data_IF_129133642327
#
_entry.id   IF_129133642327
#
_cell.length_a   1.000
_cell.length_b   1.000
_cell.length_c   1.000
_cell.angle_alpha   90.00
_cell.angle_beta   90.00
_cell.angle_gamma   90.00
#
_symmetry.space_group_name_H-M   'P 1'
#
loop_
_entity.id
_entity.type
_entity.pdbx_description
1 polymer ?
#
# COMPACT_ATOMS: atom_id res chain seq x y z
N UNK A 1 -41.21 23.66 79.46
CA UNK A 1 -41.77 22.85 78.40
C UNK A 1 -42.43 22.75 76.98
N UNK A 2 -41.59 23.14 75.90
CA UNK A 2 -42.31 22.90 74.21
C UNK A 2 -41.79 22.09 73.98
N UNK A 3 -42.29 20.97 73.29
CA UNK A 3 -42.03 20.54 72.01
C UNK A 3 -41.70 20.99 70.92
N UNK A 4 -40.33 20.74 70.31
CA UNK A 4 -40.67 21.77 68.61
C UNK A 4 -40.81 20.25 68.11
N UNK A 5 -41.74 20.02 67.14
CA UNK A 5 -42.02 19.12 65.93
C UNK A 5 -40.72 19.45 64.71
N UNK A 6 -39.94 18.75 64.48
CA UNK A 6 -39.26 18.59 63.12
C UNK A 6 -39.87 18.25 62.09
N UNK A 7 -39.93 18.97 60.91
CA UNK A 7 -41.05 18.62 59.83
C UNK A 7 -39.69 18.13 58.63
N UNK A 8 -40.00 16.83 58.40
CA UNK A 8 -38.72 16.29 57.58
C UNK A 8 -39.24 16.62 55.85
N UNK A 9 -38.99 17.20 55.11
CA UNK A 9 -38.86 17.59 53.60
C UNK A 9 -37.91 16.13 53.39
N UNK A 10 -39.12 15.77 52.36
CA UNK A 10 -38.46 14.14 51.25
C UNK A 10 -38.14 15.27 49.88
N UNK A 11 -36.74 15.23 49.66
CA UNK A 11 -36.40 15.97 47.97
C UNK A 11 -36.69 14.41 47.02
N UNK A 12 -37.84 14.33 46.56
CA UNK A 12 -38.11 13.30 45.42
C UNK A 12 -36.61 13.40 44.09
N UNK A 13 -35.40 13.01 44.34
CA UNK A 13 -34.82 13.05 42.85
C UNK A 13 -35.89 11.90 41.59
N UNK A 14 -35.72 12.31 41.03
CA UNK A 14 -36.64 11.99 39.74
C UNK A 14 -35.31 11.66 38.52
N UNK A 15 -34.39 10.90 38.77
CA UNK A 15 -33.44 10.61 38.03
C UNK A 15 -34.13 10.02 36.37
N UNK A 16 -34.46 11.30 35.67
CA UNK A 16 -34.90 11.20 34.04
C UNK A 16 -33.66 10.43 33.26
N UNK A 17 -33.49 9.52 33.26
CA UNK A 17 -32.41 8.05 32.40
C UNK A 17 -32.96 8.66 31.12
N UNK A 18 -32.00 9.78 30.50
CA UNK A 18 -32.24 10.11 28.84
C UNK A 18 -31.71 8.75 27.98
N UNK A 19 -32.55 7.60 27.81
CA UNK A 19 -32.51 6.78 26.70
C UNK A 19 -32.13 7.33 25.39
N UNK A 20 -30.70 7.83 25.03
CA UNK A 20 -29.98 8.05 23.89
C UNK A 20 -31.17 6.87 22.73
N UNK A 21 -31.78 6.78 21.75
CA UNK A 21 -32.21 6.12 20.96
C UNK A 21 -30.60 5.72 20.39
N UNK A 22 -29.73 4.45 20.62
CA UNK A 22 -29.39 4.03 19.55
C UNK A 22 -29.55 3.36 18.40
N UNK A 23 -29.37 4.35 17.31
CA UNK A 23 -29.59 4.38 16.10
C UNK A 23 -28.82 3.15 15.47
N UNK A 24 -29.15 1.72 14.99
CA UNK A 24 -28.41 0.61 14.85
C UNK A 24 -27.53 1.26 13.72
N UNK A 25 -26.15 1.30 13.86
CA UNK A 25 -25.39 1.40 12.70
C UNK A 25 -25.75 0.44 11.54
N UNK A 26 -25.80 0.57 10.69
CA UNK A 26 -25.96 0.17 9.30
C UNK A 26 -24.53 -0.08 9.55
N UNK A 27 -24.23 -2.21 9.22
CA UNK A 27 -23.61 -2.87 9.56
C UNK A 27 -22.46 -2.94 8.12
N UNK A 28 -21.17 -1.69 8.78
CA UNK A 28 -20.18 -1.66 7.16
C UNK A 28 -19.72 -2.43 6.77
N UNK A 29 -20.19 -3.10 5.89
CA UNK A 29 -18.88 -3.91 5.29
C UNK A 29 -17.37 -3.80 4.89
N UNK A 30 -16.73 -5.10 5.02
CA UNK A 30 -15.44 -4.12 4.99
C UNK A 30 -15.34 -3.81 3.36
N UNK A 31 -14.16 -2.41 3.30
CA UNK A 31 -13.57 -2.43 1.39
C UNK A 31 -13.24 -3.68 1.14
N UNK A 32 -13.66 -3.81 -0.05
CA UNK A 32 -13.06 -5.18 -0.82
C UNK A 32 -12.77 -4.71 -2.78
N UNK A 33 -12.23 -5.35 -2.74
CA UNK A 33 -11.77 -5.32 -4.61
C UNK A 33 -12.68 -5.86 -4.84
N UNK A 34 -13.56 -5.56 -6.49
CA UNK A 34 -14.54 -6.23 -6.99
C UNK A 34 -13.79 -6.19 -8.52
N UNK A 35 -14.48 -6.98 -9.55
CA UNK A 35 -14.18 -6.79 -10.39
C UNK A 35 -15.01 -5.54 -11.56
N UNK A 36 -15.97 -5.15 -11.39
CA UNK A 36 -16.75 -4.04 -11.58
C UNK A 36 -16.38 -2.82 -11.25
N UNK A 37 -15.51 -2.50 -9.98
CA UNK A 37 -14.84 -1.64 -9.69
C UNK A 37 -13.31 -1.29 -10.50
N UNK A 38 -12.90 -2.68 -10.66
CA UNK A 38 -11.69 -2.40 -11.33
C UNK A 38 -11.79 -2.60 -13.45
N UNK A 39 -13.01 -3.13 -14.20
CA UNK A 39 -12.98 -3.09 -14.93
C UNK A 39 -12.82 -1.42 -15.67
N UNK A 40 -12.16 -1.82 -16.37
CA UNK A 40 -11.85 -0.28 -17.31
C UNK A 40 -10.95 0.69 -16.18
N UNK A 41 -10.45 0.19 -14.60
CA UNK A 41 -9.83 1.36 -14.26
C UNK A 41 -8.23 1.96 -14.77
N UNK A 42 -7.98 3.15 -14.53
CA UNK A 42 -6.83 3.79 -14.96
C UNK A 42 -5.96 4.00 -13.85
N UNK A 43 -5.15 3.97 -13.55
CA UNK A 43 -4.41 4.60 -12.55
C UNK A 43 -3.12 5.44 -13.20
N UNK A 44 -2.83 6.98 -12.85
CA UNK A 44 -1.77 7.24 -12.73
C UNK A 44 -0.30 6.65 -11.70
N UNK A 45 0.73 6.51 -11.71
CA UNK A 45 1.28 6.29 -11.06
C UNK A 45 2.64 7.02 -11.25
N UNK A 46 3.33 7.36 -10.22
CA UNK A 46 4.80 8.08 -10.05
C UNK A 46 5.02 7.76 -8.37
N UNK A 47 6.11 6.67 -9.35
CA UNK A 47 7.27 6.20 -8.23
C UNK A 47 8.81 6.90 -8.38
N UNK A 48 9.10 7.47 -7.34
CA UNK A 48 10.40 7.66 -6.81
C UNK A 48 11.47 6.90 -5.48
N UNK A 49 12.44 6.66 -5.53
CA UNK A 49 13.69 5.55 -5.48
C UNK A 49 14.97 6.13 -5.33
N UNK A 50 15.10 6.25 -4.17
CA UNK A 50 16.29 7.01 -3.94
C UNK A 50 17.14 5.75 -2.74
N UNK A 51 18.20 5.43 -3.66
CA UNK A 51 19.53 3.99 -2.74
C UNK A 51 20.86 5.06 -2.36
N UNK A 52 21.07 4.63 -0.86
CA UNK A 52 21.85 4.96 -0.54
C UNK A 52 23.06 4.29 -0.01
N UNK A 53 24.23 3.77 -0.30
CA UNK A 53 25.13 3.26 0.22
C UNK A 53 26.27 3.36 0.38
N UNK A 54 27.16 2.62 1.33
CA UNK A 54 28.39 2.97 1.67
C UNK A 54 29.06 1.56 1.19
N UNK A 55 30.20 1.81 0.27
CA UNK A 55 31.06 0.64 0.03
C UNK A 55 32.57 0.63 0.61
N UNK A 56 32.74 0.61 0.96
CA UNK A 56 34.52 0.76 1.79
C UNK A 56 34.62 2.06 1.94
N UNK A 57 33.58 2.11 3.21
CA UNK A 57 33.44 3.66 3.56
C UNK A 57 33.02 4.84 2.79
N UNK A 58 33.30 4.99 1.01
CA UNK A 58 32.76 5.51 0.71
C UNK A 58 31.37 5.21 0.01
N UNK A 59 30.88 6.77 0.77
CA UNK A 59 29.49 6.68 0.32
C UNK A 59 28.88 7.07 -1.23
N UNK A 60 27.63 6.46 -1.61
CA UNK A 60 27.67 6.86 -2.80
C UNK A 60 25.82 7.03 -2.91
N UNK A 61 25.05 7.83 -3.89
CA UNK A 61 23.73 7.81 -3.90
C UNK A 61 22.95 7.75 -5.25
N UNK A 62 22.42 7.38 -5.55
CA UNK A 62 21.27 7.03 -6.39
C UNK A 62 19.75 7.35 -6.52
N UNK A 63 19.27 7.56 -7.86
CA UNK A 63 17.95 7.89 -7.50
C UNK A 63 17.53 7.91 -8.87
N UNK A 64 16.04 7.15 -9.31
CA UNK A 64 15.31 6.51 -9.97
C UNK A 64 14.22 7.53 -9.61
N UNK A 65 13.32 7.86 -10.74
CA UNK A 65 12.07 8.36 -11.02
C UNK A 65 11.19 7.43 -12.28
N UNK A 66 10.14 7.29 -11.76
CA UNK A 66 9.11 6.51 -12.77
C UNK A 66 7.69 7.16 -12.47
N UNK A 67 7.36 7.04 -13.89
CA UNK A 67 5.75 8.12 -13.79
C UNK A 67 5.43 6.97 -15.62
N UNK A 68 3.85 6.46 -14.47
CA UNK A 68 3.48 5.76 -15.80
C UNK A 68 1.47 5.59 -15.54
N UNK A 69 1.18 5.39 -16.65
CA UNK A 69 -0.35 5.09 -16.82
C UNK A 69 -0.62 3.48 -17.05
N UNK A 70 -1.25 2.81 -16.25
CA UNK A 70 -1.41 1.85 -16.08
C UNK A 70 -3.12 1.47 -15.80
N UNK A 71 -3.57 0.51 -16.86
CA UNK A 71 -4.96 0.44 -17.41
C UNK A 71 -5.25 -1.05 -16.35
N UNK A 72 -6.58 -1.27 -16.18
CA UNK A 72 -7.05 -2.53 -15.76
C UNK A 72 -8.16 -3.01 -16.35
N UNK A 73 -7.81 -4.37 -16.47
CA UNK A 73 -9.47 -5.29 -16.95
C UNK A 73 -9.57 -6.15 -16.10
N UNK A 74 -10.77 -6.23 -15.42
CA UNK A 74 -10.85 -7.29 -14.61
C UNK A 74 -12.78 -7.82 -14.79
N UNK A 75 -12.22 -9.01 -14.27
CA UNK A 75 -13.96 -9.34 -14.40
C UNK A 75 -13.47 -10.88 -13.79
N UNK A 76 -14.61 -11.09 -12.78
CA UNK A 76 -15.30 -11.89 -12.16
C UNK A 76 -14.83 -13.06 -11.87
N UNK A 77 -14.33 -14.29 -11.71
CA UNK A 77 -14.08 -15.43 -11.51
C UNK A 77 -13.78 -16.14 -10.23
N UNK A 78 -14.57 -17.41 -10.01
CA UNK A 78 -15.40 -18.27 -9.12
C UNK A 78 -14.11 -18.10 -7.51
N UNK A 79 -14.85 -17.01 -7.06
CA UNK A 79 -14.32 -16.30 -5.74
C UNK A 79 -13.18 -14.85 -5.68
N UNK A 80 -12.73 -14.82 -6.77
CA UNK A 80 -11.43 -14.46 -7.35
C UNK A 80 -11.97 -13.34 -8.17
N UNK A 81 -11.01 -12.33 -8.82
CA UNK A 81 -11.04 -11.20 -9.90
C UNK A 81 -9.86 -11.77 -10.75
N UNK A 82 -10.64 -12.34 -12.03
CA UNK A 82 -9.49 -12.02 -13.01
C UNK A 82 -8.81 -11.14 -13.63
N UNK A 83 -7.61 -10.74 -13.67
CA UNK A 83 -7.47 -9.73 -14.18
C UNK A 83 -6.26 -9.23 -15.68
N UNK A 84 -6.08 -8.07 -16.15
CA UNK A 84 -5.28 -7.84 -16.98
C UNK A 84 -4.46 -6.72 -16.81
N UNK A 85 -3.84 -6.30 -16.94
CA UNK A 85 -3.64 -5.20 -16.50
C UNK A 85 -1.89 -4.36 -17.83
N UNK A 86 -1.53 -3.33 -18.16
CA UNK A 86 -1.01 -2.81 -18.92
C UNK A 86 -0.16 -1.44 -18.48
N UNK A 87 1.13 -0.85 -19.39
CA UNK A 87 0.91 0.22 -19.02
C UNK A 87 1.03 0.81 -20.63
N UNK A 88 -0.42 1.66 -20.37
CA UNK A 88 -0.34 2.50 -21.79
C UNK A 88 0.54 3.56 -22.01
N UNK A 89 1.37 4.43 -21.31
CA UNK A 89 2.60 4.85 -21.65
C UNK A 89 3.30 5.05 -20.01
N UNK A 90 5.03 4.93 -19.98
CA UNK A 90 5.61 4.40 -19.21
C UNK A 90 6.87 5.45 -19.71
N UNK A 91 7.71 6.11 -18.57
CA UNK A 91 9.05 6.87 -18.86
C UNK A 91 9.58 6.35 -17.37
N UNK A 92 10.78 6.26 -17.65
CA UNK A 92 11.57 5.62 -16.37
C UNK A 92 13.14 6.45 -16.63
N UNK A 93 13.40 6.96 -14.89
CA UNK A 93 14.82 8.12 -15.18
C UNK A 93 15.47 6.83 -14.23
N UNK A 94 16.30 7.36 -14.43
CA UNK A 94 17.96 6.89 -13.47
C UNK A 94 19.36 7.45 -13.37
N UNK A 95 19.55 8.13 -12.04
CA UNK A 95 20.57 9.10 -12.24
C UNK A 95 21.51 8.30 -11.21
N UNK A 96 22.46 7.43 -12.13
CA UNK A 96 23.49 6.75 -11.72
C UNK A 96 24.97 7.52 -11.25
N UNK A 97 25.84 6.75 -10.50
CA UNK A 97 26.84 7.55 -10.65
C UNK A 97 27.64 7.70 -11.81
N UNK A 98 27.34 6.78 -13.44
CA UNK A 98 28.09 7.12 -14.36
C UNK A 98 27.30 7.98 -14.90
N UNK A 99 26.27 8.89 -14.80
CA UNK A 99 25.45 9.41 -15.41
C UNK A 99 23.79 8.99 -15.36
N UNK A 100 23.09 9.83 -16.16
CA UNK A 100 21.69 9.52 -16.22
C UNK A 100 21.14 8.72 -17.29
N UNK A 101 20.72 7.56 -16.86
CA UNK A 101 19.88 6.70 -17.88
C UNK A 101 18.39 6.77 -17.44
N UNK A 102 18.00 6.28 -19.31
CA UNK A 102 16.44 6.62 -19.61
C UNK A 102 16.41 5.75 -20.61
N UNK A 103 15.88 4.93 -20.10
CA UNK A 103 16.03 3.18 -20.82
C UNK A 103 14.71 3.42 -21.99
N UNK A 104 15.07 2.57 -23.03
CA UNK A 104 13.48 2.42 -23.74
C UNK A 104 12.30 1.73 -23.06
N UNK A 105 11.32 2.50 -22.76
CA UNK A 105 10.14 1.40 -22.63
C UNK A 105 9.09 1.16 -23.55
N UNK A 106 9.30 1.32 -24.33
CA UNK A 106 8.84 1.13 -25.84
C UNK A 106 8.07 -0.74 -26.00
N UNK A 107 9.16 -1.36 -25.53
CA UNK A 107 8.99 -2.80 -25.72
C UNK A 107 8.16 -3.25 -24.09
N UNK A 108 7.69 -2.12 -23.22
CA UNK A 108 6.94 -2.75 -22.17
C UNK A 108 5.53 -2.16 -22.36
N UNK A 109 5.33 -0.89 -23.48
CA UNK A 109 4.21 -0.80 -23.40
C UNK A 109 3.25 -1.54 -23.86
N UNK A 110 1.88 -1.73 -23.56
CA UNK A 110 0.82 -2.76 -23.55
C UNK A 110 0.90 -3.81 -23.56
N UNK A 111 2.95 -4.72 -23.11
CA UNK A 111 2.95 -5.49 -22.29
C UNK A 111 1.75 -5.67 -21.45
N UNK A 112 1.17 -7.52 -21.27
CA UNK A 112 0.50 -7.37 -20.35
C UNK A 112 0.67 -8.20 -18.73
N UNK A 113 0.65 -8.00 -17.73
CA UNK A 113 0.51 -8.75 -16.93
C UNK A 113 -0.64 -9.42 -16.92
N UNK A 114 -1.00 -10.73 -16.58
CA UNK A 114 -2.65 -10.94 -15.99
C UNK A 114 -2.24 -12.44 -14.98
N UNK A 115 -3.41 -12.12 -14.23
CA UNK A 115 -3.14 -12.36 -13.35
C UNK A 115 -4.81 -12.63 -12.07
N UNK A 116 -4.72 -13.48 -11.03
CA UNK A 116 -5.67 -13.39 -10.20
C UNK A 116 -5.74 -12.53 -9.21
N UNK A 117 -6.99 -11.31 -8.21
CA UNK A 117 -6.62 -10.84 -7.25
C UNK A 117 -7.73 -11.20 -6.29
N UNK A 118 -7.19 -11.07 -5.03
CA UNK A 118 -8.31 -11.31 -4.00
C UNK A 118 -9.33 -10.22 -3.81
N UNK A 119 -10.28 -10.51 -2.85
CA UNK A 119 -11.23 -9.53 -2.50
C UNK A 119 -10.05 -8.43 -1.52
N UNK A 120 -9.40 -8.89 -0.91
CA UNK A 120 -8.54 -7.82 -0.26
C UNK A 120 -7.38 -7.87 -0.29
N UNK A 121 -6.83 -7.73 -1.77
CA UNK A 121 -6.01 -6.78 -2.67
C UNK A 121 -4.74 -7.69 -3.11
N UNK A 122 -4.80 -9.53 -2.66
CA UNK A 122 -3.87 -10.33 -2.48
C UNK A 122 -3.14 -10.28 -4.24
N UNK A 123 -2.54 -10.40 -4.94
CA UNK A 123 -2.67 -10.51 -6.83
C UNK A 123 -1.10 -12.03 -6.48
N UNK A 124 -2.03 -12.83 -7.63
CA UNK A 124 -1.35 -14.02 -8.18
C UNK A 124 -0.75 -13.33 -9.25
N UNK A 125 0.15 -13.40 -10.22
CA UNK A 125 0.46 -12.84 -11.17
C UNK A 125 0.67 -14.65 -12.24
N UNK A 126 -0.04 -14.80 -13.19
CA UNK A 126 -0.02 -16.21 -14.28
C UNK A 126 0.83 -15.90 -15.38
N UNK A 127 0.91 -14.21 -15.68
CA UNK A 127 1.82 -13.59 -17.11
C UNK A 127 2.51 -12.35 -16.41
N UNK A 128 3.39 -12.86 -17.35
CA UNK A 128 4.45 -11.03 -16.97
C UNK A 128 4.71 -10.57 -18.17
N UNK A 129 4.69 -9.46 -18.60
CA UNK A 129 5.18 -8.81 -19.98
C UNK A 129 6.42 -9.21 -20.40
N UNK A 130 7.17 -9.20 -21.62
CA UNK A 130 8.32 -8.99 -21.56
C UNK A 130 9.19 -7.94 -21.34
N UNK A 131 10.28 -8.35 -20.84
CA UNK A 131 11.43 -6.84 -19.71
C UNK A 131 12.37 -6.47 -20.59
N UNK A 132 12.27 -5.65 -21.15
CA UNK A 132 13.96 -5.20 -21.94
C UNK A 132 14.80 -5.58 -21.31
N UNK A 133 16.15 -5.62 -21.70
CA UNK A 133 17.28 -5.66 -20.48
C UNK A 133 17.67 -4.10 -19.84
N UNK A 134 17.69 -3.41 -20.54
CA UNK A 134 17.87 -2.34 -20.02
C UNK A 134 17.27 -1.61 -19.40
N UNK A 135 16.18 -2.22 -19.04
CA UNK A 135 14.93 -1.29 -18.20
C UNK A 135 15.33 -2.32 -17.10
N UNK A 136 15.21 -3.60 -17.23
CA UNK A 136 15.46 -4.61 -15.63
C UNK A 136 16.64 -3.89 -15.28
N UNK A 137 17.73 -3.80 -15.74
CA UNK A 137 19.08 -3.35 -15.18
C UNK A 137 18.56 -2.17 -13.97
N UNK A 138 17.63 -0.78 -14.34
CA UNK A 138 17.21 -0.23 -14.16
C UNK A 138 15.90 0.21 -13.04
N UNK A 139 14.78 -0.69 -13.26
CA UNK A 139 13.54 -0.69 -12.32
C UNK A 139 12.93 -2.07 -13.19
N UNK A 140 13.27 -3.16 -12.59
CA UNK A 140 12.71 -4.63 -12.88
C UNK A 140 11.14 -4.41 -12.29
N UNK A 141 10.38 -4.80 -13.49
CA UNK A 141 8.75 -4.23 -13.47
C UNK A 141 8.27 -5.86 -13.51
N UNK A 142 9.06 -6.88 -13.77
CA UNK A 142 8.10 -8.03 -13.59
C UNK A 142 7.29 -8.47 -12.52
N UNK A 143 7.59 -7.96 -11.18
CA UNK A 143 6.87 -8.03 -10.38
C UNK A 143 5.85 -6.95 -9.87
N UNK A 144 5.34 -5.74 -10.92
CA UNK A 144 5.24 -4.68 -10.31
C UNK A 144 3.91 -4.19 -9.90
N UNK A 145 3.08 -5.63 -10.17
CA UNK A 145 1.56 -5.56 -9.93
C UNK A 145 1.36 -6.80 -8.32
N UNK A 146 2.56 -7.06 -7.92
CA UNK A 146 2.14 -7.96 -6.94
C UNK A 146 1.49 -7.25 -5.67
N UNK A 147 2.57 -5.88 -5.51
CA UNK A 147 2.38 -4.73 -4.74
C UNK A 147 1.56 -3.71 -4.71
N UNK A 148 1.00 -3.52 -5.71
CA UNK A 148 0.24 -2.33 -6.57
C UNK A 148 -0.68 -1.77 -5.86
N UNK A 149 -1.56 -2.77 -5.56
CA UNK A 149 -3.05 -2.94 -4.90
C UNK A 149 -2.38 -2.35 -3.16
N UNK A 150 -3.31 -1.76 -2.47
CA UNK A 150 -3.21 -1.64 -1.03
C UNK A 150 -3.93 -2.79 -0.44
N UNK A 151 -3.25 -3.26 0.57
CA UNK A 151 -4.12 -4.20 1.46
C UNK A 151 -5.11 -3.51 2.43
N UNK A 152 -6.52 -4.23 2.05
CA UNK A 152 -7.38 -3.76 2.54
C UNK A 152 -7.71 -5.01 4.27
N UNK A 153 -8.47 -4.03 4.91
CA UNK A 153 -8.68 -5.28 6.12
C UNK A 153 -9.88 -5.89 5.97
N UNK A 154 -9.13 -7.27 6.72
CA UNK A 154 -10.18 -8.43 6.70
C UNK A 154 -11.91 -8.36 7.11
N UNK A 155 -12.03 -6.92 8.13
CA UNK A 155 -13.36 -7.10 8.65
C UNK A 155 -13.23 -5.43 8.79
N UNK A 156 -14.84 -5.10 8.84
CA UNK A 156 -15.19 -3.07 8.68
C UNK A 156 -14.68 -2.58 10.00
N UNK A 157 -14.04 -1.96 9.62
CA UNK A 157 -13.83 -0.24 10.58
C UNK A 157 -14.40 0.64 10.77
N UNK A 158 -14.83 0.71 11.92
CA UNK A 158 -15.13 2.54 12.35
C UNK A 158 -14.22 3.60 12.33
N UNK A 159 -14.25 4.84 12.06
CA UNK A 159 -13.56 5.28 11.97
C UNK A 159 -12.22 5.82 13.68
N UNK A 160 -11.24 5.89 13.73
CA UNK A 160 -10.33 5.37 14.48
C UNK A 160 -10.54 4.60 15.57
N UNK A 161 -10.44 2.97 14.41
CA UNK A 161 -10.46 1.75 15.26
C UNK A 161 -9.11 1.17 14.24
N UNK A 162 -8.35 0.14 14.16
CA UNK A 162 -7.36 -0.66 13.63
C UNK A 162 -7.34 -1.86 13.67
N UNK A 163 -6.96 -2.67 12.81
CA UNK A 163 -6.83 -4.30 12.54
C UNK A 163 -5.67 -4.92 12.50
N UNK A 164 -5.78 -5.73 13.30
CA UNK A 164 -4.07 -6.32 12.58
C UNK A 164 -4.13 -7.89 12.27
N UNK A 165 -4.08 -8.26 11.14
CA UNK A 165 -3.48 -9.53 10.68
C UNK A 165 -2.34 -10.48 11.49
N UNK A 166 -2.09 -12.18 10.84
CA UNK A 166 -1.17 -12.70 11.17
C UNK A 166 0.23 -12.81 10.62
N UNK A 167 0.35 -11.70 10.04
CA UNK A 167 1.49 -11.54 9.12
C UNK A 167 1.92 -10.02 9.63
N UNK A 168 1.61 -9.57 10.44
CA UNK A 168 2.03 -8.27 11.28
C UNK A 168 1.51 -6.87 10.65
N UNK A 169 0.66 -7.34 9.25
CA UNK A 169 -0.12 -5.78 8.54
C UNK A 169 -1.01 -5.20 9.60
N UNK A 170 -0.80 -4.23 9.83
CA UNK A 170 -1.77 -3.01 10.61
C UNK A 170 -2.35 -2.34 10.18
N UNK A 171 -3.42 -1.91 9.75
CA UNK A 171 -4.17 -1.19 9.16
C UNK A 171 -5.53 -0.31 10.37
N UNK A 172 -5.03 0.80 9.98
CA UNK A 172 -6.62 1.94 10.69
C UNK A 172 -7.24 2.61 9.64
N UNK A 173 -8.38 2.84 10.46
CA UNK A 173 -9.34 3.68 9.53
C UNK A 173 -9.50 5.20 10.04
N UNK A 174 -8.88 5.92 9.04
CA UNK A 174 -9.21 7.19 9.77
C UNK A 174 -10.20 7.99 9.59
N UNK A 175 -10.23 9.38 9.43
CA UNK A 175 -11.52 10.04 9.93
C UNK A 175 -11.98 9.93 8.31
N UNK A 176 -13.18 10.00 7.82
CA UNK A 176 -13.41 10.32 6.36
C UNK A 176 -13.21 11.76 6.22
N UNK A 177 -13.02 12.05 4.73
CA UNK A 177 -12.57 13.23 4.05
C UNK A 177 -14.21 13.36 3.76
N UNK A 178 -14.57 15.01 3.77
CA UNK A 178 -16.00 15.73 2.91
C UNK A 178 -15.09 15.77 1.60
N UNK A 179 -15.65 15.27 0.77
CA UNK A 179 -15.46 15.60 -1.12
C UNK A 179 -16.20 14.90 -1.88
N UNK A 180 -16.36 16.11 -2.51
CA UNK A 180 -17.62 16.04 -3.57
C UNK A 180 -17.21 14.75 -4.42
N UNK A 181 -18.16 13.86 -4.82
CA UNK A 181 -19.45 13.70 -4.76
C UNK A 181 -20.21 12.29 -3.61
N UNK A 182 -19.62 12.95 -2.54
CA UNK A 182 -19.53 11.75 -1.48
C UNK A 182 -18.66 12.02 -0.04
N UNK A 183 -18.73 10.65 0.76
CA UNK A 183 -17.24 10.76 1.75
C UNK A 183 -16.17 9.68 1.19
N UNK A 184 -15.36 10.07 1.48
CA UNK A 184 -13.73 9.18 1.26
C UNK A 184 -13.80 8.54 2.60
N UNK A 185 -13.63 7.60 2.07
CA UNK A 185 -13.02 6.46 3.64
C UNK A 185 -11.21 6.40 3.46
N UNK A 186 -10.46 6.72 4.44
CA UNK A 186 -9.30 6.89 4.91
C UNK A 186 -8.77 5.73 5.21
N UNK A 187 -7.61 5.04 4.80
CA UNK A 187 -7.25 4.09 5.60
C UNK A 187 -5.54 4.35 6.04
N UNK A 188 -4.68 4.18 6.53
CA UNK A 188 -3.53 4.07 7.07
C UNK A 188 -2.67 2.28 7.16
N UNK A 189 -1.84 2.13 6.59
CA UNK A 189 -0.93 0.55 6.93
C UNK A 189 -0.26 0.87 7.48
N UNK A 190 0.51 -0.12 8.21
CA UNK A 190 2.33 -0.41 8.14
C UNK A 190 2.28 -1.76 8.04
N UNK A 191 3.67 -2.69 7.81
CA UNK A 191 3.71 -3.47 7.37
C UNK A 191 5.58 -3.35 8.08
N UNK A 192 5.90 -4.36 8.99
CA UNK A 192 7.33 -4.33 9.10
C UNK A 192 7.88 -5.66 9.01
N UNK A 193 9.18 -5.98 8.44
CA UNK A 193 9.70 -7.08 8.41
C UNK A 193 11.07 -7.23 8.90
N UNK A 194 11.77 -8.26 9.39
CA UNK A 194 12.52 -7.91 9.60
C UNK A 194 13.50 -9.62 9.26
N UNK A 195 14.87 -9.73 8.96
CA UNK A 195 15.47 -11.24 8.25
C UNK A 195 16.89 -11.19 7.89
N UNK A 196 17.29 -12.31 7.85
CA UNK A 196 18.85 -12.57 7.40
C UNK A 196 19.19 -13.31 6.79
N UNK A 197 18.91 -13.28 5.51
CA UNK A 197 19.53 -14.44 4.59
C UNK A 197 21.18 -14.37 4.30
N UNK A 198 21.68 -15.94 3.88
CA UNK A 198 22.74 -16.32 3.35
C UNK A 198 23.37 -15.56 2.16
N UNK A 199 24.67 -15.28 2.22
CA UNK A 199 25.15 -14.76 0.60
C UNK A 199 25.42 -16.59 0.20
N UNK A 200 24.93 -16.55 -0.73
CA UNK A 200 25.33 -17.89 -1.52
C UNK A 200 26.72 -18.33 -1.45
N UNK A 201 27.63 -17.40 -2.07
CA UNK A 201 29.29 -17.23 -2.31
C UNK A 201 29.86 -17.16 -1.38
N UNK A 202 29.67 -17.25 -0.02
CA UNK A 202 30.02 -17.32 1.39
C UNK A 202 29.62 -17.50 2.38
N UNK A 203 29.16 -18.83 2.77
CA UNK A 203 28.74 -18.93 4.00
C UNK A 203 28.68 -18.17 5.05
N UNK A 204 29.46 -17.80 5.49
CA UNK A 204 30.42 -16.73 6.75
C UNK A 204 29.88 -15.27 6.33
N UNK A 205 29.07 -14.79 5.74
CA UNK A 205 28.50 -13.65 5.37
C UNK A 205 26.80 -13.81 5.71
N UNK A 206 26.26 -13.20 5.78
CA UNK A 206 25.12 -12.64 6.17
C UNK A 206 24.22 -11.28 5.75
N UNK A 207 23.31 -11.12 5.11
CA UNK A 207 22.50 -9.55 4.67
C UNK A 207 21.57 -9.96 5.98
N UNK A 208 21.51 -8.83 6.70
CA UNK A 208 20.02 -8.32 7.68
C UNK A 208 19.95 -7.66 6.66
N UNK A 209 18.26 -7.61 6.72
CA UNK A 209 17.83 -6.80 6.02
C UNK A 209 15.92 -6.50 7.12
N UNK A 210 16.19 -4.88 7.04
CA UNK A 210 14.94 -4.47 8.18
C UNK A 210 13.87 -3.40 7.01
N UNK A 211 12.80 -3.78 6.52
CA UNK A 211 11.91 -3.31 5.72
C UNK A 211 11.02 -3.05 6.83
N UNK A 212 10.59 -1.15 6.28
CA UNK A 212 9.34 -0.84 6.70
C UNK A 212 8.67 -0.36 5.27
N UNK A 213 7.30 -0.79 5.28
CA UNK A 213 6.36 -0.42 4.44
C UNK A 213 5.29 0.32 5.01
N UNK A 214 4.79 1.61 4.67
CA UNK A 214 3.93 2.34 5.19
C UNK A 214 3.24 2.78 4.49
N UNK A 215 1.76 3.19 4.23
CA UNK A 215 0.64 3.93 2.91
C UNK A 215 -0.33 4.61 3.80
N UNK A 216 -1.01 5.11 2.80
CA UNK A 216 -2.72 6.04 2.63
C UNK A 216 -2.96 5.58 1.52
N UNK A 217 -4.77 5.04 1.89
CA UNK A 217 -5.61 5.04 0.94
C UNK A 217 -6.69 6.13 1.05
N UNK A 218 -6.95 6.49 -0.09
CA UNK A 218 -8.39 6.76 -0.51
C UNK A 218 -9.54 5.96 -0.79
N UNK A 219 -10.38 5.43 -0.37
CA UNK A 219 -11.83 4.45 -0.92
C UNK A 219 -12.54 5.48 -0.97
N UNK A 220 -13.76 4.87 -2.10
CA UNK A 220 -15.09 5.88 -1.93
C UNK A 220 -16.28 4.24 -2.35
N UNK A 221 -17.27 3.97 -1.58
CA UNK A 221 -17.88 3.08 -1.78
C UNK A 221 -17.91 2.54 -2.92
N UNK A 222 -18.77 3.29 -3.78
CA UNK A 222 -19.25 2.78 -5.22
C UNK A 222 -18.14 2.95 -6.45
N UNK A 223 -16.87 3.57 -6.50
CA UNK A 223 -15.91 3.54 -7.29
C UNK A 223 -14.81 2.35 -6.63
N UNK A 224 -14.74 2.18 -5.10
CA UNK A 224 -13.25 1.45 -4.66
C UNK A 224 -12.27 2.31 -4.38
N UNK A 225 -10.96 1.70 -5.24
CA UNK A 225 -9.72 2.74 -4.35
C UNK A 225 -9.70 4.29 -5.65
N UNK A 226 -9.38 5.46 -4.72
CA UNK A 226 -9.50 6.59 -5.65
C UNK A 226 -7.78 7.05 -5.60
N UNK A 227 -6.72 6.73 -4.83
CA UNK A 227 -5.85 6.73 -4.74
C UNK A 227 -5.24 6.37 -3.80
N UNK A 228 -3.47 6.21 -3.67
CA UNK A 228 -2.99 5.85 -2.55
C UNK A 228 -1.29 6.66 -2.07
N UNK A 229 -0.82 6.60 -1.53
CA UNK A 229 0.76 6.98 -1.43
C UNK A 229 1.14 5.54 -0.57
N UNK A 230 2.12 5.38 -0.60
CA UNK A 230 3.49 4.29 -0.44
C UNK A 230 4.65 4.67 0.02
N UNK A 231 5.30 4.72 1.07
CA UNK A 231 6.78 4.77 1.00
C UNK A 231 7.20 2.91 1.90
N UNK A 232 8.25 2.82 1.27
CA UNK A 232 9.16 1.64 1.44
C UNK A 232 10.28 1.59 1.86
N UNK A 233 10.55 1.79 2.81
CA UNK A 233 11.92 1.99 3.40
C UNK A 233 12.79 0.30 3.65
N UNK A 234 13.98 0.12 3.13
CA UNK A 234 14.73 -1.09 3.22
C UNK A 234 16.16 -0.59 3.80
N UNK A 235 16.29 -1.57 4.43
CA UNK A 235 17.90 -1.15 5.44
C UNK A 235 18.49 -2.52 5.36
N UNK A 236 19.54 -2.59 4.82
CA UNK A 236 20.68 -3.91 4.31
C UNK A 236 22.25 -3.76 4.91
N UNK A 237 22.05 -4.27 5.92
CA UNK A 237 23.85 -4.77 6.30
C UNK A 237 24.34 -5.81 5.97
N UNK A 238 25.47 -5.78 5.54
CA UNK A 238 26.48 -7.07 4.96
C UNK A 238 27.21 -6.93 6.69
N UNK A 239 26.87 -8.52 7.16
CA UNK A 239 27.80 -8.72 8.31
C UNK A 239 28.54 -10.03 8.30
N UNK A 240 29.57 -10.38 8.84
CA UNK A 240 30.51 -11.36 9.00
C UNK A 240 30.06 -11.95 10.06
N UNK A 241 30.16 -13.60 9.97
CA UNK A 241 29.89 -14.31 11.52
C UNK A 241 31.49 -14.34 11.89
N UNK A 242 30.94 -14.13 13.43
CA UNK A 242 32.23 -14.07 14.45
C UNK A 242 33.02 -12.68 14.24
N UNK A 243 32.66 -11.65 13.61
CA UNK A 243 33.39 -10.56 13.56
C UNK A 243 32.31 -9.08 13.62
N UNK A 244 31.96 -7.95 14.77
CA UNK A 244 31.36 -7.33 14.77
C UNK A 244 31.56 -6.13 14.11
N UNK A 245 31.80 -6.09 12.87
CA UNK A 245 31.35 -4.81 12.10
C UNK A 245 30.78 -5.43 10.44
N UNK A 246 29.72 -4.53 10.45
CA UNK A 246 29.17 -4.45 9.08
C UNK A 246 30.03 -3.38 7.71
N UNK A 247 30.61 -4.70 6.83
CA UNK A 247 31.52 -3.58 5.74
C UNK A 247 30.69 -3.45 5.04
N UNK A 248 29.27 -3.32 4.48
CA UNK A 248 28.45 -2.62 3.47
C UNK A 248 27.07 -2.13 4.45
N UNK A 249 26.91 -1.02 3.72
CA UNK A 249 25.24 -0.31 4.90
C UNK A 249 24.74 -0.14 3.00
N UNK A 250 23.22 -0.65 3.17
CA UNK A 250 22.36 0.10 2.10
C UNK A 250 21.39 0.75 2.52
N UNK A 251 20.89 1.29 2.39
CA UNK A 251 19.42 2.17 2.70
C UNK A 251 18.77 2.30 1.20
N UNK A 252 17.38 1.88 0.71
CA UNK A 252 16.43 1.81 -0.19
C UNK A 252 15.29 2.71 0.28
N UNK A 253 14.70 3.99 -0.58
CA UNK A 253 13.82 4.88 0.02
C UNK A 253 12.80 4.21 -1.30
N UNK A 254 11.58 3.94 -1.57
CA UNK A 254 10.93 4.06 -2.45
C UNK A 254 9.49 4.45 -2.13
N UNK A 255 9.20 6.04 -2.43
CA UNK A 255 8.15 6.47 -2.37
C UNK A 255 7.13 6.41 -4.16
N UNK A 256 5.55 6.10 -3.59
CA UNK A 256 4.77 5.47 -4.87
C UNK A 256 3.51 6.34 -4.42
N UNK A 257 3.38 7.10 -5.27
CA UNK A 257 1.67 7.79 -5.33
C UNK A 257 0.96 7.31 -6.38
N UNK A 258 -0.33 6.51 -6.04
CA UNK A 258 -1.17 6.23 -7.38
C UNK A 258 -2.50 7.07 -6.80
N UNK A 259 -2.68 7.14 -8.45
CA UNK A 259 -4.19 8.14 -8.22
C UNK A 259 -4.89 7.57 -9.37
N UNK A 260 -6.02 7.29 -9.43
CA UNK A 260 -6.92 6.85 -10.23
C UNK A 260 -7.62 8.25 -11.14
N UNK A 261 -7.58 8.16 -12.01
CA UNK A 261 -8.11 8.97 -12.78
C UNK A 261 -9.35 8.05 -13.81
N UNK A 262 -10.42 9.41 -13.36
CA UNK A 262 -11.65 8.92 -14.12
C UNK A 262 -11.72 8.58 -15.71
N UNK A 263 -11.49 7.47 -16.26
CA UNK A 263 -11.65 7.43 -17.64
C UNK A 263 -12.63 7.88 -18.29
N UNK A 264 -12.35 8.46 -19.37
CA UNK A 264 -13.10 8.47 -20.41
C UNK A 264 -12.24 8.02 -21.64
N UNK A 265 -11.73 6.51 -21.53
CA UNK A 265 -10.81 5.64 -22.29
C UNK A 265 -11.44 4.50 -22.38
N UNK A 266 -12.15 4.06 -23.50
CA UNK A 266 -12.86 2.53 -23.87
C UNK A 266 -11.48 1.81 -23.39
N UNK A 267 -12.09 0.72 -22.45
CA UNK A 267 -10.92 -0.68 -22.82
C UNK A 267 -11.52 -1.18 -23.99
N UNK A 268 -11.25 -0.78 -24.84
CA UNK A 268 -11.23 -1.64 -26.03
C UNK A 268 -9.63 -2.09 -26.35
#
# INVERSE_FOLDING_TARGET
MRRATRAGWRVSLASSLLTAPFSPGVAQSPPRYDAARLACAVFEERVRTEVRAQEAGVPWEETGERFGRLVFRAQPEDGAIRFEAWYDSLTVRYDARAGRVEPDTDGLIGGRWAGRLTAAGSVELVTRPFMPPDLREVSDLSDALVDFLPPLPAVPLAPGASWTDSLGLKVWRLADSAAAPGPVARYRWVIESRGALPVEADSTLRIRQEAEDEGRLAWRDNLGVLGWTRRVTVETQLARAGRGGSSHRGRVVQQIRVRRITAGASCS
#
